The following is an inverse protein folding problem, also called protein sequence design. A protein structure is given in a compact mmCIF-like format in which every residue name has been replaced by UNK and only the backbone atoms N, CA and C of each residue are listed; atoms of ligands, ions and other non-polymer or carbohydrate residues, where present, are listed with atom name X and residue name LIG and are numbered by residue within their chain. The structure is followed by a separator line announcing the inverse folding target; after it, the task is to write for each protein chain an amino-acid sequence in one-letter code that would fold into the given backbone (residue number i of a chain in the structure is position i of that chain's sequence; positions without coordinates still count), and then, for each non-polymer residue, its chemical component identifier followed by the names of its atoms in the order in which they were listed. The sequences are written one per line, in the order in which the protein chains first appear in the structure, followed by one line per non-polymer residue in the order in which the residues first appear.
data_IF_685055101736
#
_entry.id   IF_685055101736
#
_cell.length_a   1.000
_cell.length_b   1.000
_cell.length_c   1.000
_cell.angle_alpha   90.00
_cell.angle_beta   90.00
_cell.angle_gamma   90.00
#
_symmetry.space_group_name_H-M   'P 1'
#
loop_
_entity.id
_entity.type
_entity.pdbx_description
1 polymer ?
#
# COMPACT_ATOMS: atom_id res chain seq x y z
N UNK A 1 0.99 33.08 5.41
CA UNK A 1 2.52 33.68 5.05
C UNK A 1 3.41 32.99 5.64
N UNK A 2 3.52 31.59 5.20
CA UNK A 2 4.50 30.53 5.30
C UNK A 2 5.63 30.61 4.66
N UNK A 3 6.66 31.08 5.33
CA UNK A 3 8.16 31.39 4.77
C UNK A 3 8.83 30.28 4.15
N UNK A 4 8.96 29.99 3.06
CA UNK A 4 9.78 28.92 1.87
C UNK A 4 10.99 29.06 2.23
N UNK A 5 11.81 28.93 3.29
CA UNK A 5 13.01 29.18 3.08
C UNK A 5 13.91 27.40 2.26
N UNK A 6 14.42 27.98 1.19
CA UNK A 6 14.83 27.36 0.33
C UNK A 6 16.39 26.64 0.71
N UNK A 7 16.57 26.00 1.24
CA UNK A 7 17.97 25.06 1.35
C UNK A 7 18.38 24.13 0.64
N UNK A 8 19.20 24.46 -0.43
CA UNK A 8 19.65 23.69 -1.37
C UNK A 8 20.92 22.70 -0.53
N UNK A 9 20.26 21.52 -0.42
CA UNK A 9 21.21 20.63 0.28
C UNK A 9 22.64 19.78 -0.76
N UNK A 10 23.76 19.75 -0.49
CA UNK A 10 24.25 18.88 -1.10
C UNK A 10 24.95 17.40 -0.42
N UNK A 11 25.21 16.57 -1.54
CA UNK A 11 25.79 15.36 -1.35
C UNK A 11 26.41 15.11 -0.25
N UNK A 12 25.75 13.75 0.65
CA UNK A 12 26.32 13.29 2.29
C UNK A 12 25.62 13.08 2.73
N UNK A 13 24.10 13.13 2.78
CA UNK A 13 23.08 12.43 3.67
C UNK A 13 22.94 11.17 4.56
N UNK A 14 23.15 11.17 5.56
CA UNK A 14 23.26 9.71 6.43
C UNK A 14 21.80 9.40 6.94
N UNK A 15 21.05 8.83 6.52
CA UNK A 15 19.86 8.53 7.27
C UNK A 15 19.61 7.29 8.21
N UNK A 16 19.09 7.47 9.61
CA UNK A 16 19.61 6.22 10.62
C UNK A 16 18.16 5.89 10.95
N UNK A 17 18.28 4.68 11.03
CA UNK A 17 16.81 3.94 11.13
C UNK A 17 17.08 3.33 12.79
N UNK A 18 16.41 4.10 14.05
CA UNK A 18 16.92 3.42 15.32
C UNK A 18 15.69 3.03 15.66
N UNK A 19 15.69 1.33 15.60
CA UNK A 19 14.83 0.75 16.37
C UNK A 19 14.96 0.40 17.70
N UNK A 20 14.11 0.95 18.57
CA UNK A 20 13.90 1.15 20.04
C UNK A 20 13.33 -0.20 20.28
N UNK A 21 13.49 -1.28 21.25
CA UNK A 21 13.05 -2.18 22.03
C UNK A 21 13.11 -1.73 23.16
N UNK A 22 11.77 -2.18 24.05
CA UNK A 22 11.77 -1.92 25.23
C UNK A 22 11.88 -3.25 26.28
N UNK A 23 12.98 -2.33 27.23
CA UNK A 23 13.69 -2.89 28.52
C UNK A 23 14.15 -4.45 28.40
N UNK A 24 13.87 -5.36 27.54
CA UNK A 24 14.17 -6.73 28.39
C UNK A 24 15.11 -7.52 27.31
N UNK A 25 14.86 -7.12 25.61
CA UNK A 25 15.56 -7.83 24.86
C UNK A 25 16.83 -8.08 25.20
N UNK A 26 16.77 -9.88 25.78
CA UNK A 26 18.93 -9.97 25.91
C UNK A 26 19.09 -10.29 24.47
N UNK A 27 18.76 -10.74 23.83
CA UNK A 27 19.51 -11.15 22.37
C UNK A 27 18.72 -10.63 21.06
N UNK A 28 19.17 -9.80 20.59
CA UNK A 28 18.50 -9.34 19.13
C UNK A 28 19.25 -10.08 18.28
N UNK A 29 18.59 -10.85 17.42
CA UNK A 29 19.56 -11.11 16.22
C UNK A 29 18.83 -11.07 15.04
N UNK A 30 19.95 -9.97 13.85
CA UNK A 30 19.03 -9.66 12.88
C UNK A 30 19.53 -10.03 11.44
N UNK A 31 19.49 -10.58 10.48
CA UNK A 31 20.64 -11.46 9.82
C UNK A 31 20.73 -10.11 8.52
N UNK A 32 19.57 -9.49 8.74
CA UNK A 32 19.12 -8.78 6.67
C UNK A 32 18.35 -7.57 7.50
N UNK A 33 18.50 -6.51 6.87
CA UNK A 33 17.14 -5.61 6.72
C UNK A 33 17.34 -5.21 5.43
N UNK A 34 15.85 -5.10 4.79
CA UNK A 34 16.27 -4.70 3.60
C UNK A 34 14.84 -2.96 3.62
N UNK A 35 15.28 -2.26 2.96
CA UNK A 35 14.34 -1.25 2.70
C UNK A 35 13.26 -2.24 1.31
N UNK A 36 11.98 -2.18 1.15
CA UNK A 36 11.45 -3.18 0.53
C UNK A 36 10.60 -2.07 -0.52
N UNK A 37 10.59 -0.62 -0.49
CA UNK A 37 9.80 0.60 -1.35
C UNK A 37 9.88 1.68 0.08
N UNK A 38 9.64 2.59 -0.22
CA UNK A 38 8.89 3.60 0.29
C UNK A 38 8.58 4.62 -1.08
N UNK A 39 7.36 5.00 -0.38
CA UNK A 39 6.58 6.57 -0.46
C UNK A 39 6.80 7.78 0.05
N UNK A 40 6.59 8.49 -0.45
CA UNK A 40 6.78 9.86 0.39
C UNK A 40 6.39 9.90 1.62
N UNK A 41 5.91 9.02 2.16
CA UNK A 41 4.23 9.05 3.41
C UNK A 41 4.97 7.68 3.98
N UNK A 42 5.62 7.02 3.58
CA UNK A 42 6.19 5.38 4.48
C UNK A 42 7.06 4.45 3.74
N UNK A 43 7.96 3.94 4.33
CA UNK A 43 9.12 3.08 4.57
C UNK A 43 8.26 1.62 4.77
N UNK A 44 8.84 0.86 4.03
CA UNK A 44 8.49 -0.68 3.79
C UNK A 44 9.82 -1.43 4.80
N UNK A 45 10.00 -1.61 5.75
CA UNK A 45 11.02 -2.48 6.06
C UNK A 45 10.92 -4.14 5.72
N UNK A 46 12.02 -4.80 5.19
CA UNK A 46 11.91 -6.81 5.22
C UNK A 46 13.02 -6.63 6.35
N UNK A 47 12.56 -7.40 7.41
CA UNK A 47 13.62 -7.89 8.46
C UNK A 47 13.80 -9.30 8.15
N UNK A 48 14.97 -10.05 7.97
CA UNK A 48 15.16 -11.44 7.73
C UNK A 48 15.84 -12.10 8.89
N UNK A 49 15.16 -13.33 9.34
CA UNK A 49 15.38 -13.66 10.50
C UNK A 49 15.75 -12.35 11.50
N UNK A 50 14.79 -11.28 12.07
CA UNK A 50 14.81 -10.89 12.64
C UNK A 50 14.52 -11.96 14.43
N UNK A 51 15.11 -12.27 15.35
CA UNK A 51 14.70 -13.04 16.45
C UNK A 51 15.31 -11.93 17.67
N UNK A 52 13.89 -11.88 18.41
CA UNK A 52 13.92 -10.78 19.65
C UNK A 52 13.82 -11.82 20.86
N UNK A 53 14.58 -12.57 22.02
CA UNK A 53 14.51 -12.91 23.15
C UNK A 53 14.63 -12.31 24.36
N UNK A 54 13.75 -12.33 25.33
CA UNK A 54 13.69 -12.12 26.81
C UNK A 54 12.83 -11.09 27.00
N UNK A 55 12.12 -10.72 25.77
CA UNK A 55 11.03 -9.44 26.03
C UNK A 55 9.91 -9.98 27.31
N UNK A 56 9.64 -8.90 28.16
CA UNK A 56 9.07 -8.95 29.53
C UNK A 56 7.84 -8.08 29.26
N UNK A 57 8.04 -6.69 28.63
CA UNK A 57 6.77 -5.95 27.83
C UNK A 57 6.24 -6.47 26.56
N UNK A 58 5.10 -6.12 26.39
CA UNK A 58 4.87 -6.40 25.08
C UNK A 58 4.32 -4.85 24.14
N UNK A 59 5.51 -4.63 23.76
CA UNK A 59 5.40 -3.33 22.87
C UNK A 59 6.90 -2.89 22.72
N UNK A 60 7.01 -2.70 21.31
CA UNK A 60 8.32 -2.55 20.37
C UNK A 60 7.64 -0.58 19.68
N UNK A 61 8.67 -0.36 20.14
CA UNK A 61 8.65 1.45 19.82
C UNK A 61 9.96 1.24 18.81
N UNK A 62 9.40 1.68 17.35
CA UNK A 62 10.47 2.15 16.64
C UNK A 62 10.79 3.67 15.83
N UNK A 63 12.23 3.81 16.22
CA UNK A 63 12.44 5.47 16.14
C UNK A 63 13.32 5.60 14.97
N UNK A 64 12.59 6.48 14.23
CA UNK A 64 13.60 6.76 12.73
C UNK A 64 14.19 8.10 12.93
N UNK A 65 15.69 7.97 12.68
CA UNK A 65 16.29 9.57 13.35
C UNK A 65 16.76 9.71 11.99
N UNK A 66 16.62 10.87 11.66
CA UNK A 66 17.39 11.02 10.52
C UNK A 66 18.58 12.09 10.87
N UNK A 67 20.26 11.66 10.84
CA UNK A 67 20.97 12.80 10.90
C UNK A 67 21.97 13.23 9.32
N UNK A 68 22.57 14.58 9.45
CA UNK A 68 23.72 14.53 8.79
C UNK A 68 24.87 14.97 9.65
N UNK A 69 26.28 14.21 9.14
CA UNK A 69 27.75 14.23 9.94
C UNK A 69 27.24 14.33 11.84
N UNK A 70 26.28 12.89 11.82
CA UNK A 70 26.63 13.06 12.99
C UNK A 70 25.22 13.64 14.10
N UNK A 71 24.99 14.70 13.42
CA UNK A 71 23.52 15.78 13.97
C UNK A 71 22.60 15.17 13.64
N UNK A 72 21.66 15.17 14.53
CA UNK A 72 20.60 14.58 15.12
C UNK A 72 19.38 15.86 14.09
N UNK A 73 18.73 15.62 13.01
CA UNK A 73 17.93 16.55 12.33
C UNK A 73 16.06 16.63 12.92
N UNK A 74 15.58 15.02 12.66
CA UNK A 74 15.03 14.34 13.17
C UNK A 74 14.62 13.63 13.58
N UNK A 75 12.96 13.57 14.76
CA UNK A 75 12.80 12.23 15.02
C UNK A 75 11.56 11.81 14.81
N UNK A 76 10.75 10.72 14.41
CA UNK A 76 9.58 10.18 14.35
C UNK A 76 10.03 9.07 15.14
N UNK A 77 8.63 8.17 15.55
CA UNK A 77 8.14 7.36 16.25
C UNK A 77 6.87 6.42 16.20
N UNK A 78 7.09 4.94 16.02
CA UNK A 78 6.18 4.13 15.79
C UNK A 78 6.22 3.02 17.61
N UNK A 79 4.82 3.41 18.10
CA UNK A 79 5.11 1.78 18.56
C UNK A 79 3.66 1.16 17.47
N UNK A 80 4.59 -0.18 17.95
CA UNK A 80 3.73 -1.11 17.44
C UNK A 80 3.51 -2.16 18.38
N UNK A 81 2.01 -1.66 18.17
CA UNK A 81 1.25 -3.22 19.57
C UNK A 81 1.57 -4.45 19.17
N UNK A 82 2.15 -5.30 19.69
CA UNK A 82 2.13 -6.65 19.35
C UNK A 82 1.19 -7.39 18.88
N UNK A 83 0.91 -7.59 17.43
CA UNK A 83 0.15 -8.88 17.34
C UNK A 83 0.60 -9.97 18.14
N UNK A 84 -0.24 -10.32 18.51
CA UNK A 84 0.22 -12.06 19.80
C UNK A 84 1.48 -12.35 19.93
N UNK A 85 2.55 -12.27 19.94
CA UNK A 85 3.84 -12.64 19.99
C UNK A 85 3.37 -13.86 21.54
N UNK A 86 3.65 -14.85 20.98
CA UNK A 86 4.09 -16.30 21.97
C UNK A 86 5.12 -15.60 22.65
N UNK A 87 4.95 -16.10 23.64
CA UNK A 87 6.21 -15.62 25.17
C UNK A 87 7.59 -16.12 24.49
N UNK A 88 8.47 -15.65 25.27
CA UNK A 88 9.89 -15.84 25.71
C UNK A 88 10.59 -15.23 24.42
N UNK A 89 10.87 -15.46 23.01
CA UNK A 89 11.04 -15.20 21.90
C UNK A 89 10.16 -14.72 20.83
N UNK A 90 10.30 -13.64 19.91
CA UNK A 90 9.84 -13.54 18.78
C UNK A 90 10.69 -14.23 17.79
N UNK A 91 10.19 -14.88 16.53
CA UNK A 91 10.94 -14.62 15.45
C UNK A 91 10.29 -14.26 14.27
N UNK A 92 11.02 -13.82 13.24
CA UNK A 92 10.59 -12.80 12.57
C UNK A 92 11.23 -13.42 11.14
N UNK A 93 10.64 -14.03 10.43
CA UNK A 93 11.94 -14.55 8.82
C UNK A 93 10.45 -13.94 8.04
N UNK A 94 10.69 -13.30 7.22
CA UNK A 94 9.80 -13.17 5.93
C UNK A 94 8.77 -12.04 6.02
N UNK A 95 8.83 -11.16 7.06
CA UNK A 95 7.63 -10.42 7.38
C UNK A 95 7.76 -8.88 7.25
N UNK A 96 7.17 -8.25 6.18
CA UNK A 96 7.46 -6.31 6.04
C UNK A 96 6.86 -6.07 7.24
N UNK A 97 7.47 -5.34 8.00
CA UNK A 97 6.91 -3.71 8.80
C UNK A 97 6.51 -2.72 8.20
N UNK A 98 5.44 -2.22 8.68
CA UNK A 98 4.84 -0.78 8.07
C UNK A 98 5.24 -0.25 9.21
N UNK A 99 5.78 1.23 8.84
CA UNK A 99 6.19 2.48 8.98
C UNK A 99 5.65 3.40 8.55
N UNK A 100 4.58 4.11 9.36
CA UNK A 100 3.92 5.83 9.07
C UNK A 100 5.18 6.48 8.83
N UNK A 101 5.79 7.08 8.51
CA UNK A 101 6.61 8.16 8.65
C UNK A 101 5.98 9.24 8.25
N UNK A 102 5.90 10.50 8.70
CA UNK A 102 6.37 11.83 8.86
C UNK A 102 7.21 12.03 7.36
N UNK A 103 7.06 13.19 7.04
CA UNK A 103 8.20 13.25 6.36
C UNK A 103 7.95 14.07 4.90
N UNK A 104 7.43 15.28 5.00
CA UNK A 104 7.97 16.68 4.47
C UNK A 104 9.30 16.87 3.34
N UNK A 105 9.95 16.19 3.72
CA UNK A 105 11.57 16.08 2.95
C UNK A 105 12.12 14.79 2.28
N UNK A 106 11.39 14.24 1.91
CA UNK A 106 11.92 12.83 1.04
C UNK A 106 12.09 13.61 -0.61
N UNK A 107 11.20 14.61 -0.62
CA UNK A 107 11.21 15.63 -1.84
C UNK A 107 11.95 16.48 -1.79
N UNK A 108 13.41 16.87 -0.82
CA UNK A 108 13.75 17.72 -0.55
C UNK A 108 15.76 16.72 -0.91
N UNK A 109 15.45 15.46 -0.27
CA UNK A 109 16.54 15.04 -0.93
C UNK A 109 17.08 14.56 -2.73
N UNK A 110 18.38 15.23 -2.96
CA UNK A 110 19.03 15.34 -4.29
C UNK A 110 18.22 13.96 -4.86
N UNK A 111 18.26 14.48 -6.42
CA UNK A 111 18.24 13.13 -7.10
C UNK A 111 19.93 12.30 -7.40
N UNK A 112 19.89 11.29 -6.97
CA UNK A 112 21.08 10.88 -6.49
C UNK A 112 21.02 8.91 -6.40
N UNK A 113 21.24 8.40 -7.36
CA UNK A 113 21.05 6.86 -8.19
C UNK A 113 22.41 6.35 -7.16
N UNK A 114 22.94 6.74 -6.12
CA UNK A 114 23.72 6.05 -5.06
C UNK A 114 22.96 5.98 -4.44
N UNK A 115 23.11 4.29 -3.30
CA UNK A 115 22.87 4.05 -2.37
C UNK A 115 22.79 5.08 -1.29
N UNK A 116 21.77 5.42 -0.35
CA UNK A 116 22.09 5.86 0.95
C UNK A 116 22.46 5.05 1.85
N UNK A 117 23.62 4.85 2.28
CA UNK A 117 23.94 4.43 4.21
C UNK A 117 23.39 4.46 4.69
N UNK A 118 22.55 3.90 5.91
CA UNK A 118 22.03 4.53 7.01
C UNK A 118 22.33 2.95 8.01
N UNK A 119 21.96 3.50 9.45
CA UNK A 119 22.06 1.95 9.74
C UNK A 119 21.06 1.96 10.65
N UNK A 120 20.89 0.61 10.84
CA UNK A 120 20.05 0.16 11.69
C UNK A 120 20.24 -0.02 13.04
N UNK A 121 20.03 0.96 14.22
CA UNK A 121 20.53 0.82 15.71
C UNK A 121 19.12 -0.08 16.55
N UNK A 122 19.93 -1.11 17.14
CA UNK A 122 18.95 -1.30 18.45
C UNK A 122 19.49 -0.92 19.65
N UNK A 123 19.09 -0.23 20.47
CA UNK A 123 19.37 0.48 22.03
C UNK A 123 18.50 -0.25 23.23
N UNK A 124 19.09 -0.53 24.27
CA UNK A 124 18.38 -0.59 25.59
C UNK A 124 17.85 0.42 26.00
N UNK A 125 16.54 0.33 26.51
CA UNK A 125 16.05 1.76 26.50
C UNK A 125 16.01 2.40 27.84
N UNK A 126 16.67 1.62 29.36
CA UNK A 126 17.20 1.46 30.47
C UNK A 126 18.40 2.40 30.86
N UNK A 127 19.66 1.34 29.81
CA UNK A 127 20.70 2.14 29.95
C UNK A 127 21.41 2.87 28.69
N UNK A 128 20.71 3.02 27.60
CA UNK A 128 20.97 3.58 26.10
C UNK A 128 21.99 3.03 25.57
N UNK A 129 22.15 2.00 25.93
CA UNK A 129 23.45 1.30 25.26
C UNK A 129 22.81 0.58 23.84
N UNK A 130 23.81 0.42 22.91
CA UNK A 130 23.64 -0.07 21.55
C UNK A 130 24.12 -1.75 21.41
N UNK A 131 23.23 -2.43 21.32
CA UNK A 131 22.94 -3.80 21.75
C UNK A 131 23.23 -4.30 19.94
N UNK A 132 22.90 -3.87 19.33
CA UNK A 132 23.08 -4.34 17.94
C UNK A 132 23.02 -2.92 16.77
N UNK A 133 24.12 -2.66 15.80
CA UNK A 133 24.24 -2.26 14.73
C UNK A 133 24.63 -2.41 13.86
N UNK A 134 23.72 -2.55 12.36
CA UNK A 134 23.65 -3.04 11.07
C UNK A 134 23.66 -1.60 9.93
N UNK A 135 24.68 -1.74 9.32
CA UNK A 135 24.37 -0.90 8.07
C UNK A 135 23.49 -1.61 7.00
N UNK A 136 22.73 -0.36 6.85
CA UNK A 136 21.46 -0.68 5.92
C UNK A 136 21.93 -0.03 4.24
N UNK A 137 21.86 -0.58 3.17
CA UNK A 137 21.38 0.36 2.31
C UNK A 137 20.23 0.72 1.62
N UNK A 138 19.97 2.04 1.04
CA UNK A 138 18.83 2.00 0.01
C UNK A 138 19.12 3.10 -0.72
N UNK A 139 17.56 2.87 -1.96
CA UNK A 139 18.25 3.83 -3.07
C UNK A 139 16.77 4.56 -2.90
N UNK A 140 16.65 5.86 -3.14
CA UNK A 140 15.88 6.82 -3.49
C UNK A 140 14.95 6.60 -4.63
N UNK A 141 15.38 5.66 -5.62
CA UNK A 141 14.83 5.68 -6.80
C UNK A 141 13.91 4.72 -6.89
N UNK A 142 13.74 3.53 -5.96
CA UNK A 142 12.97 3.33 -5.31
C UNK A 142 11.29 3.49 -5.08
N UNK A 143 11.64 5.01 -4.82
CA UNK A 143 10.80 5.37 -4.40
C UNK A 143 9.98 6.71 -5.16
N UNK A 144 10.39 6.89 -6.15
CA UNK A 144 10.37 8.21 -7.23
C UNK A 144 8.72 8.19 -7.75
N UNK A 145 7.97 9.12 -7.00
CA UNK A 145 6.72 9.39 -7.64
C UNK A 145 7.09 10.86 -8.68
N UNK A 146 6.19 10.57 -9.90
CA UNK A 146 6.54 11.91 -10.60
C UNK A 146 5.04 12.58 -11.64
N UNK A 147 4.24 13.31 -10.99
CA UNK A 147 2.98 13.54 -11.56
C UNK A 147 3.09 14.96 -12.50
N UNK A 148 2.74 14.73 -13.64
CA UNK A 148 3.08 15.64 -14.42
C UNK A 148 1.75 15.82 -16.02
N UNK A 149 2.08 17.06 -16.92
CA UNK A 149 0.39 17.36 -17.57
C UNK A 149 1.48 17.39 -18.95
N UNK A 150 0.98 16.46 -19.66
CA UNK A 150 2.06 16.36 -20.89
C UNK A 150 1.42 17.61 -21.94
N UNK A 151 1.96 18.11 -22.98
CA UNK A 151 1.65 18.68 -24.33
C UNK A 151 0.28 18.50 -24.87
N UNK A 152 -0.95 17.75 -24.76
CA UNK A 152 -2.10 17.75 -24.82
C UNK A 152 -3.03 17.17 -23.70
N UNK A 153 -2.62 17.78 -22.55
CA UNK A 153 -3.36 18.14 -21.19
C UNK A 153 -3.04 16.51 -20.51
N UNK A 154 -2.56 15.65 -21.01
CA UNK A 154 -3.05 14.33 -20.19
C UNK A 154 -2.41 14.18 -18.73
N UNK A 155 -2.43 13.72 -17.46
CA UNK A 155 -2.07 13.38 -17.06
C UNK A 155 -0.66 12.36 -17.04
N UNK A 156 0.27 12.50 -16.63
CA UNK A 156 1.29 11.60 -16.83
C UNK A 156 1.99 11.41 -15.17
N UNK A 157 1.52 10.32 -14.81
CA UNK A 157 1.93 9.66 -13.85
C UNK A 157 2.50 8.44 -13.86
N UNK A 158 3.99 9.06 -13.29
CA UNK A 158 5.37 7.65 -12.96
C UNK A 158 5.31 7.87 -11.73
N UNK A 159 5.31 6.50 -11.81
CA UNK A 159 6.08 5.96 -10.24
C UNK A 159 6.92 3.86 -10.73
N UNK A 160 7.79 3.97 -9.20
CA UNK A 160 8.22 3.16 -9.32
C UNK A 160 7.80 1.99 -8.25
N UNK A 161 7.70 0.84 -8.61
CA UNK A 161 7.01 -0.29 -7.06
C UNK A 161 8.59 -1.51 -7.18
N UNK A 162 8.34 -2.16 -6.27
CA UNK A 162 9.24 -3.33 -6.03
C UNK A 162 7.89 -4.92 -6.10
N UNK A 163 8.58 -5.68 -6.93
CA UNK A 163 7.97 -7.13 -7.22
C UNK A 163 9.11 -7.96 -7.66
N UNK A 164 8.65 -9.50 -6.35
CA UNK A 164 9.85 -10.25 -6.40
C UNK A 164 11.52 -10.04 -6.27
N UNK A 165 11.49 -8.45 -5.45
CA UNK A 165 13.21 -8.06 -4.96
C UNK A 165 13.53 -7.46 -6.43
N UNK A 166 12.53 -7.83 -7.56
CA UNK A 166 12.82 -6.65 -9.17
C UNK A 166 12.48 -5.10 -9.27
N UNK A 167 12.87 -3.93 -9.59
CA UNK A 167 12.81 -2.65 -9.38
C UNK A 167 11.80 -2.94 -10.66
N UNK A 168 10.62 -2.19 -10.53
CA UNK A 168 9.95 -2.31 -11.93
C UNK A 168 9.14 -0.49 -11.95
N UNK A 169 9.12 -0.03 -12.86
CA UNK A 169 8.83 1.06 -13.71
C UNK A 169 7.70 1.26 -14.30
N UNK A 170 6.64 2.62 -14.24
CA UNK A 170 5.77 2.57 -14.94
C UNK A 170 5.40 3.92 -15.16
N UNK A 171 5.32 4.71 -16.47
CA UNK A 171 4.50 5.78 -16.99
C UNK A 171 3.22 5.41 -17.31
N UNK A 172 2.27 6.27 -16.64
CA UNK A 172 0.41 5.68 -16.98
C UNK A 172 0.13 7.41 -17.89
N UNK A 173 -0.32 6.77 -18.65
CA UNK A 173 -0.87 8.80 -18.76
C UNK A 173 -2.47 8.31 -19.36
N UNK A 174 -2.96 9.11 -18.27
CA UNK A 174 -4.48 9.37 -17.60
C UNK A 174 -4.83 10.60 -18.67
N UNK A 175 -6.54 10.31 -19.36
CA UNK A 175 -7.09 11.84 -19.65
C UNK A 175 -7.60 12.35 -18.71
N UNK A 176 -6.94 13.64 -18.13
CA UNK A 176 -7.66 14.73 -17.34
C UNK A 176 -8.97 14.86 -17.60
N UNK A 177 -9.56 14.63 -18.95
CA UNK A 177 -11.00 14.81 -19.66
C UNK A 177 -11.80 14.16 -18.91
N UNK A 178 -11.02 12.45 -18.92
CA UNK A 178 -12.02 11.32 -18.72
C UNK A 178 -11.60 10.91 -17.31
N UNK A 179 -10.40 11.27 -16.56
CA UNK A 179 -11.06 11.70 -15.20
C UNK A 179 -11.69 12.22 -14.74
N UNK A 180 -11.70 13.86 -14.91
CA UNK A 180 -12.87 14.19 -14.67
C UNK A 180 -13.80 14.05 -15.13
N UNK A 181 -14.27 13.62 -15.71
CA UNK A 181 -15.75 13.27 -16.08
C UNK A 181 -16.19 12.12 -15.21
N UNK A 182 -15.04 10.89 -14.79
CA UNK A 182 -15.34 9.64 -13.91
C UNK A 182 -15.95 10.20 -12.81
N UNK A 183 -15.16 11.15 -11.95
CA UNK A 183 -15.26 12.42 -10.54
C UNK A 183 -17.04 12.26 -10.76
N UNK A 184 -16.82 13.11 -11.70
CA UNK A 184 -18.40 14.13 -11.96
C UNK A 184 -19.23 12.91 -12.24
N UNK A 185 -19.05 11.87 -12.84
CA UNK A 185 -19.90 10.73 -12.75
C UNK A 185 -20.58 9.94 -11.28
N UNK A 186 -19.15 9.61 -10.74
CA UNK A 186 -18.75 8.83 -9.38
C UNK A 186 -19.88 9.87 -8.24
N UNK A 187 -19.67 11.13 -8.58
CA UNK A 187 -20.30 12.54 -7.14
C UNK A 187 -22.27 12.24 -7.34
N UNK A 188 -22.21 11.82 -8.62
CA UNK A 188 -23.83 11.70 -8.97
C UNK A 188 -24.85 10.55 -9.01
N UNK A 189 -23.64 9.42 -8.36
CA UNK A 189 -24.31 8.38 -8.87
C UNK A 189 -25.88 8.07 -8.21
N UNK A 190 -25.77 7.06 -8.01
CA UNK A 190 -27.18 6.51 -7.61
C UNK A 190 -27.59 4.89 -7.24
N UNK A 191 -27.38 4.01 -6.32
CA UNK A 191 -27.67 2.87 -6.20
C UNK A 191 -29.54 2.45 -7.26
N UNK A 192 -29.20 0.96 -7.77
CA UNK A 192 -30.58 0.82 -8.60
C UNK A 192 -31.76 0.54 -8.15
N UNK A 193 -31.82 0.50 -6.13
CA UNK A 193 -32.82 0.38 -5.63
C UNK A 193 -32.28 1.64 -4.46
N UNK A 194 -33.64 2.43 -4.24
CA UNK A 194 -33.32 3.16 -3.51
C UNK A 194 -32.40 4.77 -3.58
N UNK A 195 -32.58 4.96 -2.68
CA UNK A 195 -31.30 6.29 -2.94
C UNK A 195 -30.27 6.33 -1.71
N UNK A 196 -29.03 7.26 -2.04
CA UNK A 196 -28.13 7.43 -1.12
C UNK A 196 -27.88 9.15 -1.11
N UNK A 197 -26.88 9.61 -0.32
CA UNK A 197 -26.31 10.72 -0.05
C UNK A 197 -24.91 10.87 0.58
N UNK A 198 -24.34 11.38 0.72
CA UNK A 198 -23.30 11.54 1.10
C UNK A 198 -23.08 13.29 2.13
N UNK A 199 -22.65 12.94 3.32
CA UNK A 199 -23.08 14.17 3.95
C UNK A 199 -22.28 13.67 5.46
N UNK A 200 -21.31 15.04 5.30
CA UNK A 200 -20.00 15.05 6.80
C UNK A 200 -19.06 13.99 6.87
N UNK A 201 -18.88 13.22 5.65
CA UNK A 201 -18.31 11.93 6.11
C UNK A 201 -19.17 10.73 6.27
N UNK A 202 -20.65 10.73 6.17
CA UNK A 202 -21.47 9.63 6.44
C UNK A 202 -22.33 9.37 5.01
N UNK A 203 -22.53 8.26 4.73
CA UNK A 203 -22.81 7.68 3.61
C UNK A 203 -24.38 6.92 4.16
N UNK A 204 -25.28 7.75 3.37
CA UNK A 204 -27.03 7.83 4.18
C UNK A 204 -27.84 6.86 2.95
N UNK A 205 -28.00 5.57 3.65
CA UNK A 205 -29.25 4.96 2.57
C UNK A 205 -30.75 5.02 3.16
N UNK A 206 -31.10 5.05 1.71
CA UNK A 206 -32.83 4.46 1.91
C UNK A 206 -33.13 3.89 0.65
N UNK A 207 -33.89 2.68 1.31
CA UNK A 207 -34.50 2.06 0.66
C UNK A 207 -33.57 1.06 -0.53
N UNK A 208 -32.64 1.29 0.14
CA UNK A 208 -31.02 -0.39 -0.27
C UNK A 208 -30.29 -0.56 1.06
N UNK A 209 -30.05 -1.78 0.71
CA UNK A 209 -28.99 -2.50 1.83
C UNK A 209 -27.65 -1.97 1.13
N UNK A 210 -26.67 -2.06 2.52
CA UNK A 210 -25.36 -1.75 2.22
C UNK A 210 -24.36 -2.43 1.14
N UNK A 211 -24.82 -3.81 1.15
CA UNK A 211 -24.80 -4.54 0.54
C UNK A 211 -24.86 -4.73 -1.07
N UNK A 212 -25.76 -4.26 -1.15
CA UNK A 212 -26.89 -3.99 -2.46
C UNK A 212 -25.89 -2.28 -3.10
N UNK A 213 -26.16 -0.98 -1.89
CA UNK A 213 -25.44 0.06 -2.63
C UNK A 213 -24.09 -0.25 -2.87
N UNK A 214 -23.21 -0.95 -2.14
CA UNK A 214 -21.50 -1.05 -3.12
C UNK A 214 -21.45 -2.32 -4.10
N UNK A 215 -22.01 -3.15 -4.15
CA UNK A 215 -22.50 -4.15 -5.52
C UNK A 215 -22.92 -3.05 -6.59
N UNK A 216 -23.70 -2.25 -6.27
CA UNK A 216 -24.04 -1.18 -7.32
C UNK A 216 -23.11 0.15 -7.81
N UNK A 217 -22.57 0.49 -6.81
CA UNK A 217 -21.60 1.49 -7.16
C UNK A 217 -20.10 1.14 -7.60
N UNK A 218 -19.86 -0.24 -6.85
CA UNK A 218 -18.34 -0.51 -7.54
C UNK A 218 -18.86 -1.32 -9.18
N UNK A 219 -20.25 -2.19 -9.37
CA UNK A 219 -20.37 -2.26 -10.57
C UNK A 219 -20.75 -0.92 -11.63
N UNK A 220 -20.89 0.12 -10.89
CA UNK A 220 -21.46 1.64 -11.79
C UNK A 220 -19.32 2.12 -11.97
N UNK A 221 -18.59 2.09 -10.81
CA UNK A 221 -17.19 2.73 -11.09
C UNK A 221 -16.10 1.79 -12.38
N UNK A 222 -17.03 0.11 -12.23
CA UNK A 222 -16.22 -1.01 -13.34
C UNK A 222 -16.55 -0.39 -14.63
N UNK A 223 -17.99 -0.03 -14.87
CA UNK A 223 -18.39 0.06 -16.02
C UNK A 223 -18.17 1.65 -16.80
N UNK A 224 -18.06 2.29 -16.24
CA UNK A 224 -17.55 3.68 -16.78
C UNK A 224 -16.26 3.78 -16.87
N UNK A 225 -15.23 2.82 -16.29
CA UNK A 225 -13.47 3.13 -15.85
C UNK A 225 -12.99 2.36 -17.26
N UNK A 226 -13.85 1.17 -17.03
CA UNK A 226 -13.23 -0.22 -17.45
C UNK A 226 -12.53 0.19 -19.16
N UNK A 227 -12.98 1.15 -20.01
CA UNK A 227 -12.23 1.48 -21.73
C UNK A 227 -11.12 2.54 -21.13
N UNK A 228 -11.41 3.55 -19.55
CA UNK A 228 -10.65 4.31 -19.89
C UNK A 228 -9.58 4.49 -19.03
N UNK A 229 -9.24 2.69 -19.08
CA UNK A 229 -8.37 1.91 -18.45
C UNK A 229 -7.24 1.67 -19.56
N UNK A 230 -7.26 2.05 -20.47
CA UNK A 230 -7.00 0.95 -21.83
C UNK A 230 -5.12 1.36 -21.85
N UNK A 231 -5.09 2.75 -21.32
CA UNK A 231 -3.19 3.11 -21.40
C UNK A 231 -2.53 2.70 -20.40
N UNK A 232 -3.63 2.37 -18.96
CA UNK A 232 -2.88 1.95 -17.79
C UNK A 232 -2.80 0.19 -18.07
N UNK A 233 -3.89 -0.30 -18.98
CA UNK A 233 -3.84 -1.72 -19.34
C UNK A 233 -2.62 -1.83 -20.02
N UNK A 234 -2.35 -1.01 -21.11
CA UNK A 234 -1.35 -1.23 -22.48
C UNK A 234 0.57 -1.32 -21.79
N UNK A 235 0.00 -0.25 -20.72
CA UNK A 235 1.61 -0.26 -20.36
C UNK A 235 2.15 -1.61 -19.07
N UNK A 236 1.25 -2.17 -18.72
CA UNK A 236 1.38 -3.01 -17.61
C UNK A 236 1.82 -4.44 -18.51
N UNK A 237 0.81 -4.53 -19.37
CA UNK A 237 1.17 -5.34 -20.51
C UNK A 237 2.32 -5.29 -21.33
N UNK A 238 2.63 -4.25 -21.30
CA UNK A 238 4.43 -4.02 -22.11
C UNK A 238 5.06 -4.57 -20.90
N UNK A 239 5.04 -4.54 -19.63
CA UNK A 239 5.74 -4.83 -18.33
C UNK A 239 5.93 -6.08 -18.38
N UNK A 240 4.82 -6.47 -18.99
CA UNK A 240 4.80 -8.13 -18.95
C UNK A 240 5.42 -9.28 -19.82
N UNK A 241 5.60 -8.56 -21.25
CA UNK A 241 5.95 -8.65 -22.26
C UNK A 241 7.72 -8.82 -22.25
N UNK A 242 7.96 -7.58 -22.07
CA UNK A 242 9.42 -7.34 -21.61
C UNK A 242 10.01 -8.18 -20.39
N UNK A 243 9.37 -8.54 -18.98
CA UNK A 243 9.92 -9.12 -17.92
C UNK A 243 9.38 -11.08 -18.16
N UNK A 244 8.82 -11.19 -19.82
CA UNK A 244 8.74 -12.74 -19.60
C UNK A 244 7.60 -12.98 -18.02
N UNK A 245 6.85 -12.77 -17.97
CA UNK A 245 6.01 -13.02 -16.79
C UNK A 245 5.08 -13.79 -16.56
N UNK A 246 5.19 -14.89 -15.86
CA UNK A 246 4.01 -16.26 -16.11
C UNK A 246 2.45 -15.11 -15.45
N UNK A 247 1.80 -16.23 -15.59
CA UNK A 247 0.06 -15.64 -15.84
C UNK A 247 0.11 -15.58 -13.91
N UNK A 248 0.52 -16.40 -12.95
CA UNK A 248 0.38 -15.59 -11.42
C UNK A 248 1.76 -14.82 -11.56
N UNK A 249 3.08 -14.46 -11.97
CA UNK A 249 3.58 -13.15 -11.32
C UNK A 249 3.15 -12.21 -12.38
N UNK A 250 2.15 -11.91 -12.86
CA UNK A 250 1.88 -10.70 -13.71
C UNK A 250 0.68 -10.48 -12.79
N UNK A 251 -0.25 -11.35 -12.31
CA UNK A 251 -1.27 -10.87 -11.48
C UNK A 251 -0.51 -10.61 -10.07
N UNK A 252 0.45 -11.05 -9.65
CA UNK A 252 1.09 -10.61 -8.43
C UNK A 252 1.67 -9.18 -8.38
N UNK A 253 2.71 -9.15 -10.13
CA UNK A 253 3.38 -7.84 -9.89
C UNK A 253 2.10 -6.38 -10.44
N UNK A 254 1.12 -7.10 -11.12
CA UNK A 254 -0.03 -5.94 -10.83
C UNK A 254 -0.59 -5.25 -9.63
N UNK A 255 -0.54 -6.25 -8.62
CA UNK A 255 -1.23 -6.03 -7.15
C UNK A 255 -0.55 -5.20 -6.63
N UNK A 256 1.12 -5.90 -6.35
CA UNK A 256 2.34 -4.76 -6.47
C UNK A 256 1.75 -3.56 -6.75
N UNK A 257 1.71 -3.27 -7.81
CA UNK A 257 1.91 -1.50 -8.44
C UNK A 257 0.68 -1.34 -7.59
N UNK A 258 -0.37 -1.56 -7.70
CA UNK A 258 -1.68 -0.83 -6.96
C UNK A 258 -1.16 -0.65 -5.40
N UNK A 259 -0.97 -2.08 -4.57
CA UNK A 259 -0.29 -1.55 -3.38
C UNK A 259 0.60 -0.18 -3.50
N UNK A 260 1.76 -0.11 -4.01
CA UNK A 260 2.54 0.53 -3.87
C UNK A 260 1.84 2.40 -3.95
N UNK A 261 0.83 2.44 -4.28
CA UNK A 261 -0.10 3.45 -4.47
C UNK A 261 0.25 4.38 -2.91
N UNK A 262 -0.15 5.67 -3.06
CA UNK A 262 -0.05 6.48 -0.97
C UNK A 262 -1.68 5.40 -0.79
N UNK A 263 -1.87 5.36 0.58
CA UNK A 263 -2.85 4.85 1.30
C UNK A 263 -3.55 6.32 1.96
N UNK A 264 -4.54 6.99 1.15
CA UNK A 264 -5.12 8.15 1.31
C UNK A 264 -6.53 7.53 1.59
N UNK A 265 -7.16 8.06 2.82
CA UNK A 265 -8.67 7.83 2.89
C UNK A 265 -9.47 9.16 2.36
N UNK A 266 -10.59 8.72 1.11
CA UNK A 266 -11.55 10.01 0.81
C UNK A 266 -12.20 10.77 1.49
N UNK A 267 -11.99 11.90 1.57
CA UNK A 267 -13.02 13.14 1.74
C UNK A 267 -14.27 12.60 0.79
N UNK A 268 -14.48 12.41 -0.52
CA UNK A 268 -14.99 12.50 -1.88
C UNK A 268 -16.13 11.29 -1.62
N UNK A 269 -17.16 11.74 -2.53
CA UNK A 269 -18.77 10.93 -2.29
C UNK A 269 -18.92 9.93 -2.64
N UNK A 270 -18.90 8.96 -1.41
CA UNK A 270 -19.12 7.78 -0.89
C UNK A 270 -17.94 7.05 -0.11
N UNK A 271 -17.14 7.96 0.02
CA UNK A 271 -15.69 7.62 0.86
C UNK A 271 -14.69 7.06 -0.28
N UNK A 272 -14.58 6.94 -1.21
CA UNK A 272 -14.29 6.24 -2.89
C UNK A 272 -13.34 7.07 -4.04
N UNK A 273 -12.32 7.37 -3.94
CA UNK A 273 -12.37 7.87 -5.77
C UNK A 273 -12.61 6.62 -6.67
N UNK A 274 -12.28 7.27 -7.81
CA UNK A 274 -12.67 6.93 -9.04
C UNK A 274 -11.46 5.47 -9.43
N UNK A 275 -11.33 4.61 -10.21
CA UNK A 275 -10.11 4.05 -10.65
C UNK A 275 -9.52 4.72 -11.46
N UNK A 276 -9.66 5.54 -12.12
CA UNK A 276 -8.81 6.87 -13.03
C UNK A 276 -8.25 8.01 -11.93
N UNK A 277 -8.73 8.80 -11.03
CA UNK A 277 -8.43 9.35 -9.93
C UNK A 277 -7.50 8.66 -9.36
N UNK A 278 -7.17 7.26 -8.90
CA UNK A 278 -6.66 6.56 -8.17
C UNK A 278 -4.95 6.73 -8.96
N UNK A 279 -5.43 6.28 -10.31
CA UNK A 279 -4.00 5.92 -11.14
C UNK A 279 -3.20 7.59 -11.41
N UNK A 280 -4.02 8.67 -11.40
CA UNK A 280 -3.67 9.98 -11.76
C UNK A 280 -3.07 10.59 -10.90
N UNK A 281 -3.35 10.28 -9.29
CA UNK A 281 -3.21 11.08 -8.47
C UNK A 281 -2.26 10.13 -7.54
N UNK A 282 -2.06 8.83 -7.55
CA UNK A 282 -1.42 7.48 -7.35
C UNK A 282 -1.63 8.09 -5.66
N UNK A 283 -2.88 7.76 -5.52
CA UNK A 283 -3.89 7.53 -3.96
C UNK A 283 -4.98 7.04 -4.05
N UNK A 284 -5.20 6.06 -2.91
CA UNK A 284 -6.52 5.81 -2.44
C UNK A 284 -6.85 4.58 -1.46
N UNK A 285 -7.55 4.41 -1.27
CA UNK A 285 -7.96 3.60 -0.20
C UNK A 285 -8.33 2.16 -0.15
N UNK A 286 -8.34 1.32 0.95
CA UNK A 286 -8.98 -0.30 0.48
C UNK A 286 -10.17 -0.48 -0.56
N UNK A 287 -10.98 0.55 -0.67
CA UNK A 287 -12.42 0.00 -1.64
C UNK A 287 -11.49 0.61 -3.03
N UNK A 288 -11.06 1.83 -3.03
CA UNK A 288 -10.67 2.46 -4.71
C UNK A 288 -9.68 1.04 -5.40
N UNK A 289 -8.48 0.81 -4.16
CA UNK A 289 -7.61 0.17 -4.81
C UNK A 289 -8.08 -1.44 -5.04
N UNK A 290 -8.88 -2.18 -4.14
CA UNK A 290 -9.83 -3.38 -4.89
C UNK A 290 -10.75 -3.17 -5.56
N UNK A 291 -11.32 -1.87 -6.19
CA UNK A 291 -12.20 -1.60 -7.46
C UNK A 291 -11.24 -1.47 -8.45
N UNK A 292 -10.15 -1.00 -8.60
CA UNK A 292 -9.03 -0.24 -9.55
C UNK A 292 -8.36 -2.46 -10.28
N UNK A 293 -7.93 -3.21 -9.05
CA UNK A 293 -7.70 -4.51 -9.27
C UNK A 293 -8.71 -5.17 -9.81
N UNK A 294 -9.74 -4.95 -9.39
CA UNK A 294 -11.30 -5.75 -9.68
C UNK A 294 -11.00 -5.46 -11.31
N UNK A 295 -10.94 -4.27 -12.14
CA UNK A 295 -10.95 -3.94 -13.07
C UNK A 295 -9.69 -4.35 -14.02
N UNK A 296 -8.69 -4.31 -13.62
CA UNK A 296 -7.36 -4.53 -13.90
C UNK A 296 -7.45 -6.23 -14.58
N UNK A 297 -7.43 -6.76 -13.31
CA UNK A 297 -7.20 -8.38 -13.33
C UNK A 297 -8.72 -8.82 -14.00
N UNK A 298 -9.29 -8.85 -14.23
CA UNK A 298 -10.86 -9.13 -14.63
C UNK A 298 -10.46 -9.13 -16.53
N UNK A 299 -10.10 -7.71 -17.02
CA UNK A 299 -9.64 -7.67 -18.11
C UNK A 299 -8.50 -8.70 -18.80
N UNK A 300 -7.35 -8.74 -17.53
CA UNK A 300 -6.73 -9.44 -17.67
C UNK A 300 -6.69 -11.21 -18.27
N UNK A 301 -8.25 -11.36 -17.35
CA UNK A 301 -8.49 -12.91 -17.62
C UNK A 301 -8.30 -13.66 -16.34
N UNK A 302 -8.23 -13.00 -15.41
CA UNK A 302 -8.23 -13.24 -14.15
C UNK A 302 -9.72 -13.09 -13.57
N UNK A 303 -10.07 -14.78 -12.55
CA UNK A 303 -10.91 -14.68 -12.42
C UNK A 303 -11.15 -13.75 -10.87
N UNK A 304 -11.90 -12.75 -10.36
CA UNK A 304 -11.46 -11.55 -9.28
C UNK A 304 -13.23 -11.51 -9.01
N UNK A 305 -13.48 -11.36 -7.73
CA UNK A 305 -14.14 -10.80 -7.00
C UNK A 305 -13.48 -9.81 -6.16
N UNK A 306 -14.49 -8.88 -5.23
CA UNK A 306 -14.68 -8.38 -4.15
C UNK A 306 -15.25 -8.95 -3.14
N UNK A 307 -14.44 -8.42 -2.06
CA UNK A 307 -14.62 -9.02 -0.83
C UNK A 307 -14.90 -7.71 0.38
N UNK A 308 -15.55 -8.29 1.21
CA UNK A 308 -15.78 -6.98 2.22
C UNK A 308 -16.08 -7.16 3.78
N UNK A 309 -16.03 -6.10 5.14
CA UNK A 309 -16.47 -7.01 5.65
C UNK A 309 -17.01 -5.68 6.53
N UNK A 310 -17.99 -5.12 7.08
CA UNK A 310 -18.65 -4.05 7.33
C UNK A 310 -18.46 -4.20 9.10
N UNK A 311 -18.04 -5.45 9.62
CA UNK A 311 -17.37 -5.46 10.87
C UNK A 311 -15.83 -4.85 10.80
N UNK A 312 -14.94 -5.23 9.96
CA UNK A 312 -13.94 -4.63 9.87
C UNK A 312 -13.85 -3.03 9.02
N UNK A 313 -15.07 -2.90 8.56
CA UNK A 313 -14.67 -1.42 7.93
C UNK A 313 -13.61 -1.49 6.58
N UNK A 314 -13.37 -2.43 6.33
CA UNK A 314 -12.66 -3.01 5.17
C UNK A 314 -13.31 -3.83 3.79
N UNK A 315 -12.34 -3.25 2.64
CA UNK A 315 -12.84 -3.82 1.38
C UNK A 315 -10.93 -4.34 0.83
N UNK A 316 -11.36 -5.87 0.47
CA UNK A 316 -10.04 -6.62 -0.30
C UNK A 316 -10.28 -6.94 -1.46
N UNK A 317 -9.34 -7.20 -2.37
CA UNK A 317 -9.80 -8.15 -3.54
C UNK A 317 -9.65 -9.55 -3.05
N UNK A 318 -10.41 -10.60 -4.12
CA UNK A 318 -10.51 -12.10 -4.05
C UNK A 318 -9.71 -12.36 -5.31
N UNK A 319 -8.95 -13.33 -5.56
CA UNK A 319 -8.82 -14.01 -6.95
C UNK A 319 -8.97 -15.48 -6.74
N UNK A 320 -9.32 -16.03 -7.59
CA UNK A 320 -9.55 -17.37 -7.81
C UNK A 320 -7.85 -17.69 -8.83
N UNK A 321 -6.96 -18.01 -7.65
CA UNK A 321 -5.37 -18.22 -8.13
C UNK A 321 -5.28 -19.64 -8.14
N UNK A 322 -4.41 -19.89 -9.42
CA UNK A 322 -3.99 -21.73 -9.87
C UNK A 322 -2.96 -21.74 -8.26
N UNK A 323 -2.80 -22.71 -7.78
CA UNK A 323 -1.90 -23.03 -6.51
C UNK A 323 -1.95 -22.34 -5.64
N UNK A 324 -2.75 -21.31 -5.51
CA UNK A 324 -3.04 -20.53 -4.31
C UNK A 324 -2.60 -21.21 -2.71
N UNK A 325 -1.70 -20.22 -1.80
CA UNK A 325 -1.90 -20.99 -0.62
C UNK A 325 -2.63 -19.61 0.14
N UNK A 326 -3.29 -19.98 1.58
CA UNK A 326 -3.41 -19.19 2.28
C UNK A 326 -4.59 -19.02 2.70
N UNK A 327 -5.32 -18.08 3.07
CA UNK A 327 -6.70 -17.63 2.96
C UNK A 327 -7.30 -17.36 2.41
N UNK A 328 -8.46 -17.99 1.82
CA UNK A 328 -9.82 -17.77 0.91
C UNK A 328 -11.24 -18.30 1.47
N UNK A 329 -12.12 -17.07 0.96
CA UNK A 329 -13.57 -17.47 0.80
C UNK A 329 -14.04 -18.68 -0.11
N UNK A 330 -15.10 -19.15 -0.18
CA UNK A 330 -15.39 -20.36 -1.20
C UNK A 330 -17.07 -19.25 -1.78
N UNK A 331 -16.92 -19.34 -3.27
CA UNK A 331 -18.09 -18.59 -3.66
C UNK A 331 -18.81 -19.47 -4.50
N UNK A 332 -19.78 -19.70 -5.11
CA UNK A 332 -20.06 -21.10 -6.36
C UNK A 332 -19.33 -22.05 -6.28
N UNK A 333 -18.80 -22.70 -5.47
CA UNK A 333 -17.94 -23.44 -5.34
C UNK A 333 -16.30 -23.43 -5.89
N UNK A 334 -16.13 -21.96 -5.96
CA UNK A 334 -15.17 -21.66 -6.52
C UNK A 334 -14.06 -21.09 -5.19
N UNK A 335 -12.98 -21.84 -4.86
CA UNK A 335 -11.83 -20.41 -4.11
C UNK A 335 -11.44 -19.18 -4.48
N UNK A 336 -11.83 -18.32 -3.50
CA UNK A 336 -10.80 -16.78 -4.46
C UNK A 336 -9.84 -16.98 -2.84
N UNK A 337 -9.08 -16.22 -2.83
CA UNK A 337 -7.63 -16.10 -1.77
C UNK A 337 -7.74 -14.60 -1.72
N UNK A 338 -7.91 -14.09 -0.63
CA UNK A 338 -7.53 -12.96 0.05
C UNK A 338 -6.46 -12.33 -0.73
N UNK A 339 -6.60 -10.96 -0.97
CA UNK A 339 -6.07 -10.01 -1.65
C UNK A 339 -5.78 -8.50 -0.70
N UNK A 340 -5.19 -8.58 0.51
CA UNK A 340 -4.99 -7.22 1.30
C UNK A 340 -4.76 -6.22 -0.05
N UNK A 341 -4.34 -5.01 -0.16
CA UNK A 341 -4.53 -3.79 -0.87
C UNK A 341 -3.87 -2.65 0.19
N UNK A 342 -3.95 -2.50 1.31
CA UNK A 342 -3.66 -1.22 2.21
C UNK A 342 -2.37 -1.04 2.06
N UNK A 343 -1.39 -2.08 1.80
CA UNK A 343 0.15 -1.69 1.90
C UNK A 343 0.60 -3.01 0.86
N UNK A 344 1.99 -2.71 0.42
CA UNK A 344 2.60 -3.70 -0.20
C UNK A 344 3.51 -5.02 0.40
N UNK A 345 3.54 -6.18 -0.70
CA UNK A 345 4.05 -7.33 -0.13
C UNK A 345 3.11 -7.96 0.94
N UNK A 346 2.05 -7.55 0.87
CA UNK A 346 0.83 -8.66 1.67
C UNK A 346 1.06 -9.27 0.03
N UNK A 347 0.89 -10.51 0.54
CA UNK A 347 0.98 -11.84 -0.98
C UNK A 347 -0.42 -12.44 -0.87
N UNK A 348 -0.76 -12.94 -1.82
CA UNK A 348 -2.20 -13.24 -2.11
C UNK A 348 -2.45 -14.81 -0.58
N UNK A 349 -3.56 -14.84 -0.52
CA UNK A 349 -3.87 -15.63 0.54
C UNK A 349 -3.26 -15.11 2.18
N UNK A 350 -2.59 -13.85 2.26
CA UNK A 350 -2.43 -13.29 3.60
C UNK A 350 -3.57 -12.01 3.98
N UNK A 351 -4.22 -12.34 5.31
CA UNK A 351 -4.71 -11.27 5.92
C UNK A 351 -4.24 -11.01 7.25
N UNK A 352 -4.59 -9.83 7.41
CA UNK A 352 -4.53 -9.24 9.01
C UNK A 352 -4.55 -10.34 9.94
N UNK A 353 -4.15 -10.43 11.36
CA UNK A 353 -4.36 -11.58 12.09
C UNK A 353 -5.97 -10.70 12.69
N UNK A 354 -5.93 -9.49 12.78
CA UNK A 354 -7.06 -8.84 13.44
C UNK A 354 -8.44 -9.05 12.80
N UNK A 355 -8.49 -9.30 11.20
CA UNK A 355 -9.14 -9.38 10.43
C UNK A 355 -9.61 -11.13 10.27
N UNK A 356 -8.96 -11.99 10.66
CA UNK A 356 -8.77 -13.10 10.17
C UNK A 356 -10.45 -13.96 10.39
N UNK A 357 -10.94 -13.45 11.33
CA UNK A 357 -12.44 -14.17 11.20
C UNK A 357 -13.67 -14.26 9.72
N UNK A 358 -13.27 -14.91 9.34
CA UNK A 358 -14.08 -15.00 7.74
C UNK A 358 -15.15 -15.58 8.20
N UNK A 359 -15.81 -14.96 9.10
CA UNK A 359 -17.63 -15.17 9.29
C UNK A 359 -18.33 -13.83 9.15
N UNK A 360 -17.45 -12.93 9.33
CA UNK A 360 -17.34 -11.36 9.05
C UNK A 360 -16.99 -10.85 7.61
N UNK A 361 -16.29 -11.49 6.74
CA UNK A 361 -16.55 -11.37 5.18
C UNK A 361 -17.04 -12.42 4.07
N UNK A 362 -17.87 -11.11 3.27
CA UNK A 362 -18.54 -11.48 2.29
C UNK A 362 -18.07 -10.76 0.92
N UNK A 363 -18.64 -12.00 -0.21
CA UNK A 363 -18.07 -11.90 -1.32
C UNK A 363 -18.78 -10.76 -2.10
N UNK A 364 -18.85 -9.49 -2.61
CA UNK A 364 -19.28 -8.34 -3.19
C UNK A 364 -19.11 -9.16 -4.62
N UNK A 365 -19.85 -9.58 -5.45
CA UNK A 365 -19.90 -9.19 -7.07
C UNK A 365 -21.11 -8.12 -7.91
N UNK A 366 -19.71 -6.86 -8.29
CA UNK A 366 -19.74 -5.43 -8.72
C UNK A 366 -21.18 -5.71 -9.90
N UNK A 367 -22.42 -5.64 -10.13
CA UNK A 367 -23.28 -5.83 -10.66
C UNK A 367 -23.15 -4.31 -11.87
N UNK A 368 -22.64 -5.06 -13.24
CA UNK A 368 -22.47 -4.37 -14.28
C UNK A 368 -23.92 -4.25 -14.62
N UNK A 369 -24.68 -3.01 -15.05
CA UNK A 369 -26.13 -2.60 -15.40
C UNK A 369 -25.91 -1.63 -17.05
#
# INVERSE_FOLDING_TARGET
MYLKRFVAFAAGMILFVLLIFDADAQNVKINKVEILQGTDENVTFNFYDLVISGMRRKSIQFTFVLTQNEQVFDTSWVMVDPVTIPYDTATWSGKAIWFYYPLMFVSQLGNNSQPYTGYLIIKNTESGAIVHKQPVQFTLEAMKREISEDGAGNIVSSFNWVYDKKLFSGEFVISKNERDTSIQERDKFQPATGRSSYENGYIMLWETSFEDFYKDLYGFLYTKNTLRLENVKKVLLQIKEENNLSYNQFAEMVICCVQSTVYLLPDEPYGIFTPLELMAEQEGDCDSRSVLLYILLKDFGYDVVIMYSEKYEHAMLGIAYVGGIGEYLTHKGKKYYFVETTAPGWIIGNIPPEWSDKRYWEVLIPQTR
#
